data_IF_809243332034
#
_entry.id   IF_809243332034
#
_cell.length_a   1.000
_cell.length_b   1.000
_cell.length_c   1.000
_cell.angle_alpha   90.00
_cell.angle_beta   90.00
_cell.angle_gamma   90.00
#
_symmetry.space_group_name_H-M   'P 1'
#
loop_
_entity.id
_entity.type
_entity.pdbx_description
1 polymer ?
#
# COMPACT_ATOMS: atom_id res chain seq x y z
N UNK A 1 37.44 85.04 -12.25
CA UNK A 1 37.52 83.57 -12.50
C UNK A 1 37.20 83.40 -10.99
N UNK A 2 36.17 82.81 -10.76
CA UNK A 2 35.72 82.30 -9.47
C UNK A 2 36.02 80.82 -9.38
N UNK A 3 36.89 80.28 -8.70
CA UNK A 3 36.94 78.65 -8.40
C UNK A 3 35.71 78.54 -7.48
N UNK A 4 35.30 77.59 -8.14
CA UNK A 4 34.19 76.57 -7.13
C UNK A 4 35.08 75.59 -6.77
N UNK A 5 34.87 75.54 -4.98
CA UNK A 5 35.14 74.02 -4.35
C UNK A 5 34.60 73.19 -4.34
N UNK A 6 34.28 71.96 -4.42
CA UNK A 6 33.79 71.25 -4.34
C UNK A 6 33.56 70.07 -3.00
N UNK A 7 33.06 70.37 -2.19
CA UNK A 7 32.85 69.72 -1.37
C UNK A 7 32.18 68.48 -1.50
N UNK A 8 32.67 67.15 -1.07
CA UNK A 8 32.44 66.12 -1.32
C UNK A 8 31.36 65.57 0.75
N UNK A 9 30.63 65.28 0.56
CA UNK A 9 29.80 64.88 1.56
C UNK A 9 29.64 63.42 1.91
N UNK A 10 30.21 62.90 2.46
CA UNK A 10 30.57 61.37 2.84
C UNK A 10 29.40 60.92 4.05
N UNK A 11 28.63 60.48 3.12
CA UNK A 11 27.39 59.60 3.56
C UNK A 11 27.59 58.59 4.38
N UNK A 12 28.09 58.01 5.53
CA UNK A 12 28.36 56.91 6.36
C UNK A 12 27.20 56.00 6.43
N UNK A 13 26.73 55.21 5.45
CA UNK A 13 25.60 53.77 5.66
C UNK A 13 26.00 52.93 6.67
N UNK A 14 25.29 53.10 7.61
CA UNK A 14 25.30 52.33 8.51
C UNK A 14 24.58 50.92 8.38
N UNK A 15 24.91 49.81 8.14
CA UNK A 15 24.26 48.93 7.73
C UNK A 15 24.31 48.26 9.18
N UNK A 16 22.93 47.99 9.85
CA UNK A 16 22.01 47.30 10.77
C UNK A 16 22.55 46.04 10.60
N UNK A 17 23.06 45.23 10.73
CA UNK A 17 23.16 44.07 10.44
C UNK A 17 21.88 43.09 11.65
N UNK A 18 20.52 43.42 11.35
CA UNK A 18 19.71 42.10 12.38
C UNK A 18 20.36 40.81 12.10
N UNK A 19 21.28 40.24 12.91
CA UNK A 19 20.91 38.97 13.53
C UNK A 19 19.62 38.42 13.64
N UNK A 20 18.80 37.58 12.82
CA UNK A 20 17.60 37.02 12.99
C UNK A 20 18.51 35.52 13.36
N UNK A 21 18.55 35.41 14.63
CA UNK A 21 18.46 34.26 15.34
C UNK A 21 17.31 33.50 14.79
N UNK A 22 17.28 32.63 13.62
CA UNK A 22 16.08 31.41 13.38
C UNK A 22 16.26 30.41 14.70
N UNK A 23 15.93 30.28 15.62
CA UNK A 23 15.68 28.87 16.27
C UNK A 23 15.55 28.32 15.79
N UNK A 24 16.32 27.26 15.21
CA UNK A 24 16.17 25.93 14.71
C UNK A 24 15.28 25.35 15.91
N UNK A 25 14.14 25.20 16.10
CA UNK A 25 13.79 24.05 17.45
C UNK A 25 13.35 23.27 16.07
N UNK A 26 14.69 22.21 15.61
CA UNK A 26 13.91 21.13 15.40
C UNK A 26 13.00 20.13 16.40
N UNK A 27 11.56 20.54 16.17
CA UNK A 27 10.91 19.52 16.38
C UNK A 27 11.46 18.42 16.98
N UNK A 28 11.60 17.59 18.11
CA UNK A 28 12.15 16.29 18.11
C UNK A 28 11.23 15.41 17.75
N UNK A 29 11.06 14.90 17.10
CA UNK A 29 9.68 13.80 16.82
C UNK A 29 9.56 12.77 17.58
N UNK A 30 8.87 13.08 18.32
CA UNK A 30 8.16 11.88 19.36
C UNK A 30 8.67 10.54 19.46
N UNK A 31 9.37 9.58 19.44
CA UNK A 31 9.39 8.24 19.24
C UNK A 31 8.19 7.48 19.14
N UNK A 32 8.10 7.65 17.59
CA UNK A 32 6.78 6.76 17.41
C UNK A 32 6.65 5.47 18.16
N UNK A 33 5.25 5.26 19.26
CA UNK A 33 5.52 4.20 19.75
C UNK A 33 4.96 2.72 18.96
N UNK A 34 6.13 1.79 19.42
CA UNK A 34 5.82 0.35 18.83
C UNK A 34 5.28 -0.53 19.73
N UNK A 35 3.91 -1.25 18.82
CA UNK A 35 3.15 -2.35 19.45
C UNK A 35 3.48 -3.72 18.91
N UNK A 36 3.69 -4.83 19.90
CA UNK A 36 3.73 -5.77 19.40
C UNK A 36 2.47 -6.69 19.32
N UNK A 37 2.12 -7.53 18.36
CA UNK A 37 1.32 -8.72 18.28
C UNK A 37 1.35 -10.15 18.18
N UNK A 38 1.09 -10.92 19.00
CA UNK A 38 0.99 -12.29 18.90
C UNK A 38 -0.03 -12.85 18.84
N UNK A 39 -0.19 -13.84 17.90
CA UNK A 39 -1.79 -14.84 17.93
C UNK A 39 -2.10 -15.04 18.94
N UNK A 40 -1.83 -14.73 20.43
CA UNK A 40 -2.67 -14.65 21.47
C UNK A 40 -2.88 -13.37 21.78
N UNK A 41 -2.75 -12.50 21.18
CA UNK A 41 -3.15 -11.15 21.91
C UNK A 41 -4.36 -10.63 22.14
N UNK A 42 -4.70 -10.69 22.93
CA UNK A 42 -6.36 -9.70 22.74
C UNK A 42 -6.52 -8.21 21.95
N UNK A 43 -7.81 -7.65 21.61
CA UNK A 43 -7.63 -6.42 20.91
C UNK A 43 -7.05 -5.58 22.58
N UNK A 44 -6.39 -4.22 22.12
CA UNK A 44 -6.12 -3.33 22.70
C UNK A 44 -7.75 -2.69 23.91
N UNK A 45 -7.43 -2.45 25.11
CA UNK A 45 -8.08 -2.36 25.88
C UNK A 45 -9.33 -3.37 26.43
N UNK A 46 -9.11 -4.38 25.71
CA UNK A 46 -10.43 -5.27 25.55
C UNK A 46 -11.49 -5.06 24.55
N UNK A 47 -11.19 -3.65 23.70
CA UNK A 47 -12.12 -3.43 22.37
C UNK A 47 -12.47 -4.34 21.67
N UNK A 48 -14.47 -4.74 21.38
CA UNK A 48 -14.61 -5.71 20.57
C UNK A 48 -15.06 -6.83 21.14
N UNK A 49 -14.14 -7.38 22.46
CA UNK A 49 -14.50 -8.32 22.91
C UNK A 49 -16.15 -8.85 23.23
N UNK A 50 -16.87 -7.79 23.72
CA UNK A 50 -18.10 -7.61 24.02
C UNK A 50 -19.15 -7.47 22.67
N UNK A 51 -18.21 -7.40 21.54
CA UNK A 51 -19.18 -7.45 20.26
C UNK A 51 -20.43 -8.75 19.88
N UNK A 52 -21.24 -9.09 20.12
CA UNK A 52 -21.71 -9.90 20.67
C UNK A 52 -22.04 -10.23 18.61
N UNK A 53 -21.97 -11.60 18.26
CA UNK A 53 -21.69 -11.87 17.15
C UNK A 53 -20.91 -11.29 15.91
N UNK A 54 -19.69 -10.80 16.60
CA UNK A 54 -18.32 -10.44 15.69
C UNK A 54 -17.85 -11.11 16.53
N UNK A 55 -17.16 -10.96 17.58
CA UNK A 55 -16.25 -11.82 17.98
C UNK A 55 -16.39 -12.81 18.85
N UNK A 56 -15.00 -13.93 18.11
CA UNK A 56 -14.94 -15.18 18.59
C UNK A 56 -13.79 -15.80 18.52
N UNK A 57 -13.32 -17.29 18.90
CA UNK A 57 -12.19 -17.38 18.51
C UNK A 57 -11.37 -17.68 17.07
N UNK A 58 -12.07 -17.28 15.84
CA UNK A 58 -11.89 -17.06 14.36
C UNK A 58 -11.78 -16.00 14.14
N UNK A 59 -12.41 -14.84 14.68
CA UNK A 59 -12.01 -13.41 14.75
C UNK A 59 -11.12 -12.36 15.07
N UNK A 60 -10.30 -13.28 16.24
CA UNK A 60 -9.70 -12.62 17.88
C UNK A 60 -8.97 -11.78 16.89
N UNK A 61 -7.74 -12.61 16.27
CA UNK A 61 -6.86 -12.32 15.68
C UNK A 61 -7.07 -10.48 14.84
N UNK A 62 -8.08 -10.77 13.82
CA UNK A 62 -8.30 -9.67 12.90
C UNK A 62 -8.72 -8.51 14.20
N UNK A 63 -9.58 -8.72 15.30
CA UNK A 63 -9.88 -7.35 16.10
C UNK A 63 -8.52 -7.10 16.83
N UNK A 64 -8.00 -7.68 17.17
CA UNK A 64 -6.81 -7.82 17.47
C UNK A 64 -5.73 -6.65 16.95
N UNK A 65 -5.62 -7.29 15.69
CA UNK A 65 -4.65 -6.47 14.87
C UNK A 65 -5.23 -4.86 14.50
N UNK A 66 -6.96 -5.28 14.35
CA UNK A 66 -7.68 -3.71 14.07
C UNK A 66 -8.16 -3.12 15.04
N UNK A 67 -7.86 -3.20 16.10
CA UNK A 67 -8.10 -1.97 17.39
C UNK A 67 -6.64 -1.15 17.37
N UNK A 68 -5.10 -1.99 17.17
CA UNK A 68 -4.15 -1.40 17.31
C UNK A 68 -3.77 -0.85 15.98
N UNK A 69 -4.37 -0.77 15.16
CA UNK A 69 -4.44 0.06 13.82
C UNK A 69 -5.21 1.38 14.02
N UNK A 70 -6.15 1.18 14.39
CA UNK A 70 -7.45 1.94 15.20
C UNK A 70 -6.61 2.97 16.22
N UNK A 71 -5.47 2.35 16.77
CA UNK A 71 -5.01 3.11 18.16
C UNK A 71 -4.27 4.37 17.30
N UNK A 72 -3.32 3.45 16.56
CA UNK A 72 -2.09 4.05 15.91
C UNK A 72 -2.77 5.32 14.86
N UNK A 73 -3.49 5.48 14.30
CA UNK A 73 -4.12 6.31 13.64
C UNK A 73 -4.51 7.82 14.73
N UNK A 74 -4.97 7.21 16.13
CA UNK A 74 -5.49 8.25 17.03
C UNK A 74 -4.19 8.76 17.30
N UNK A 75 -2.84 8.08 17.12
CA UNK A 75 -1.38 8.87 17.78
C UNK A 75 -0.88 9.34 16.46
N UNK A 76 -1.17 9.36 15.43
CA UNK A 76 -0.79 10.34 14.41
C UNK A 76 0.20 9.21 13.79
N UNK A 77 0.13 7.50 14.13
CA UNK A 77 1.14 6.46 13.55
C UNK A 77 1.90 5.82 14.06
N UNK A 78 2.65 5.24 13.97
CA UNK A 78 3.90 4.33 14.93
C UNK A 78 4.19 2.99 14.18
N UNK A 79 4.69 1.86 15.09
CA UNK A 79 5.22 0.80 14.72
C UNK A 79 4.37 -0.03 15.06
N UNK A 80 4.20 -1.50 14.28
CA UNK A 80 3.36 -2.38 14.70
C UNK A 80 3.95 -4.00 14.19
N UNK A 81 4.50 -4.41 15.34
CA UNK A 81 5.38 -5.65 14.80
C UNK A 81 4.33 -6.92 14.93
N UNK A 82 4.26 -7.70 14.20
CA UNK A 82 3.50 -8.73 14.26
C UNK A 82 4.52 -10.20 14.41
N UNK A 83 4.60 -10.69 15.37
CA UNK A 83 5.55 -12.32 15.65
C UNK A 83 4.88 -12.74 14.98
N UNK A 84 5.82 -14.14 15.18
CA UNK A 84 5.43 -15.21 14.02
C UNK A 84 4.33 -16.34 14.99
N UNK A 85 3.27 -16.73 13.30
CA UNK A 85 2.20 -17.36 13.96
C UNK A 85 1.46 -16.91 12.62
N UNK A 86 0.15 -17.65 12.22
CA UNK A 86 -0.74 -17.89 11.17
C UNK A 86 -2.01 -16.40 12.14
N UNK A 87 -2.68 -15.94 11.13
CA UNK A 87 -3.26 -14.53 11.59
C UNK A 87 -4.40 -14.67 10.61
N UNK A 88 -5.85 -14.89 11.14
CA UNK A 88 -6.73 -15.32 10.22
C UNK A 88 -7.78 -13.85 10.20
N UNK A 89 -7.58 -13.43 8.95
CA UNK A 89 -8.15 -11.68 8.53
C UNK A 89 -9.62 -12.43 7.53
N UNK A 90 -10.75 -11.88 7.88
CA UNK A 90 -12.03 -12.35 7.48
C UNK A 90 -12.29 -10.93 7.07
N UNK A 91 -11.73 -9.97 7.25
CA UNK A 91 -12.58 -8.22 6.81
C UNK A 91 -11.26 -7.71 6.55
N UNK A 92 -11.39 -6.34 5.84
CA UNK A 92 -10.22 -5.68 5.47
C UNK A 92 -9.58 -5.04 7.35
N UNK A 93 -8.48 -5.23 7.40
CA UNK A 93 -7.54 -4.38 8.18
C UNK A 93 -6.91 -3.04 7.48
N UNK A 94 -7.57 -1.79 7.50
CA UNK A 94 -7.02 -0.42 7.22
C UNK A 94 -6.39 -0.11 8.04
N UNK A 95 -5.17 0.45 6.83
CA UNK A 95 -3.56 1.02 7.81
C UNK A 95 -3.59 2.59 7.18
N UNK A 96 -3.50 3.68 8.76
CA UNK A 96 -3.57 4.87 8.49
C UNK A 96 -2.01 5.33 8.08
N UNK A 97 -1.72 6.60 7.86
CA UNK A 97 -0.70 7.21 7.67
C UNK A 97 0.54 7.06 8.68
N UNK A 98 1.63 7.08 8.39
CA UNK A 98 2.64 7.40 9.21
C UNK A 98 2.68 6.22 9.75
N UNK A 99 2.47 4.72 9.64
CA UNK A 99 2.01 3.56 10.06
C UNK A 99 3.56 2.84 9.46
N UNK A 100 4.18 1.70 10.36
CA UNK A 100 4.96 0.84 9.64
C UNK A 100 4.43 -0.63 10.68
N UNK A 101 4.28 -1.40 9.54
CA UNK A 101 4.30 -2.77 10.29
C UNK A 101 5.46 -3.71 9.44
N UNK A 102 5.66 -4.38 10.63
CA UNK A 102 6.91 -5.26 10.27
C UNK A 102 6.54 -6.59 10.93
N UNK A 103 6.06 -7.82 9.43
CA UNK A 103 6.08 -8.75 9.99
C UNK A 103 7.46 -9.89 10.08
N UNK A 104 7.55 -10.53 11.58
CA UNK A 104 8.51 -10.75 11.65
C UNK A 104 8.44 -12.63 10.90
N UNK A 105 10.04 -13.51 11.06
CA UNK A 105 10.45 -13.86 10.39
C UNK A 105 9.51 -15.42 10.91
N UNK A 106 8.74 -16.07 9.67
CA UNK A 106 7.31 -16.96 10.20
C UNK A 106 6.02 -16.33 10.35
N UNK A 107 5.25 -14.96 9.98
CA UNK A 107 4.35 -14.95 9.77
C UNK A 107 3.83 -15.56 8.89
N UNK A 108 2.05 -15.41 8.92
CA UNK A 108 1.86 -15.89 7.90
C UNK A 108 0.05 -14.59 8.53
N UNK A 109 -0.33 -13.79 7.26
CA UNK A 109 -1.50 -13.37 7.26
C UNK A 109 -2.44 -14.01 6.39
N UNK A 110 -3.55 -14.79 6.96
CA UNK A 110 -4.29 -16.07 5.53
C UNK A 110 -5.58 -15.17 5.97
N UNK A 111 -5.89 -15.02 4.64
CA UNK A 111 -7.18 -14.99 4.21
C UNK A 111 -8.46 -16.26 4.54
N UNK A 112 -9.70 -15.33 5.32
CA UNK A 112 -10.52 -16.53 5.07
C UNK A 112 -11.99 -15.89 4.77
N UNK A 113 -12.82 -16.86 4.75
CA UNK A 113 -14.10 -16.39 3.85
C UNK A 113 -15.07 -17.00 4.79
N UNK A 114 -14.70 -17.73 5.95
CA UNK A 114 -15.93 -18.08 7.35
C UNK A 114 -15.29 -18.09 8.49
N UNK A 115 -16.13 -16.69 8.89
CA UNK A 115 -16.25 -16.17 10.56
C UNK A 115 -16.45 -16.93 11.88
N UNK A 116 -17.34 -17.84 11.31
CA UNK A 116 -18.12 -18.37 12.43
C UNK A 116 -18.58 -17.47 13.33
N UNK A 117 -18.82 -15.99 12.88
CA UNK A 117 -19.43 -14.75 13.65
C UNK A 117 -21.10 -14.59 13.14
N UNK A 118 -22.24 -14.82 13.64
CA UNK A 118 -23.92 -14.26 13.23
C UNK A 118 -23.49 -13.53 12.25
N UNK A 119 -22.98 -11.84 13.16
CA UNK A 119 -23.00 -10.79 12.31
C UNK A 119 -21.72 -10.49 11.15
N UNK A 120 -20.69 -10.96 11.23
CA UNK A 120 -19.71 -10.62 10.65
C UNK A 120 -19.53 -11.71 9.21
N UNK A 121 -20.04 -10.84 8.16
CA UNK A 121 -19.57 -11.17 6.57
C UNK A 121 -18.02 -10.71 6.34
N UNK A 122 -17.90 -11.43 5.52
CA UNK A 122 -16.44 -11.49 5.49
C UNK A 122 -16.07 -10.19 4.29
N UNK A 123 -15.20 -9.64 4.04
CA UNK A 123 -14.51 -9.22 3.12
C UNK A 123 -13.65 -9.70 1.97
N UNK A 124 -13.61 -9.50 0.69
CA UNK A 124 -12.44 -9.84 -0.34
C UNK A 124 -10.95 -8.96 -0.09
N UNK A 125 -10.90 -8.02 0.89
CA UNK A 125 -9.53 -7.50 1.43
C UNK A 125 -8.71 -8.05 2.30
N UNK A 126 -7.68 -8.08 2.84
CA UNK A 126 -7.25 -8.07 3.66
C UNK A 126 -6.34 -6.77 4.47
N UNK A 127 -5.13 -5.97 3.65
CA UNK A 127 -5.18 -4.64 3.76
C UNK A 127 -5.52 -3.98 2.66
N UNK A 128 -5.93 -2.54 3.59
CA UNK A 128 -6.20 -1.44 2.63
C UNK A 128 -5.80 -0.03 3.54
N UNK A 129 -4.72 1.00 2.39
CA UNK A 129 -4.46 2.52 2.79
C UNK A 129 -5.24 3.11 3.01
N UNK A 130 -6.00 2.97 3.67
CA UNK A 130 -7.05 3.90 4.74
C UNK A 130 -7.05 4.35 5.68
N UNK A 131 -7.94 5.16 6.72
CA UNK A 131 -7.28 6.03 7.83
C UNK A 131 -9.01 5.04 7.91
N UNK A 132 -8.70 4.14 9.21
CA UNK A 132 -9.93 3.29 9.91
C UNK A 132 -11.14 4.35 9.81
N UNK A 133 -11.12 5.67 10.46
CA UNK A 133 -11.96 6.96 10.97
C UNK A 133 -12.77 6.89 9.24
N UNK A 134 -12.26 6.45 8.01
CA UNK A 134 -12.65 7.09 7.25
C UNK A 134 -13.31 5.76 6.29
N UNK A 135 -13.23 4.35 6.91
CA UNK A 135 -13.73 3.27 6.47
C UNK A 135 -15.05 3.40 5.15
N UNK A 136 -16.24 3.93 6.13
CA UNK A 136 -17.50 4.28 6.17
C UNK A 136 -17.82 5.87 5.22
N UNK A 137 -16.69 6.46 4.73
CA UNK A 137 -17.26 7.70 4.04
C UNK A 137 -17.32 7.67 2.88
N UNK A 138 -17.58 8.56 2.02
CA UNK A 138 -17.32 8.35 0.37
C UNK A 138 -16.96 9.89 0.15
N UNK A 139 -15.95 9.46 -1.01
CA UNK A 139 -14.97 10.65 -1.47
C UNK A 139 -14.39 11.46 -0.95
N UNK A 140 -13.91 10.81 0.03
CA UNK A 140 -13.12 11.50 0.94
C UNK A 140 -11.16 11.80 0.48
N UNK A 141 -10.64 11.05 -0.57
CA UNK A 141 -9.72 11.26 -1.04
C UNK A 141 -9.63 10.93 -2.23
N UNK A 142 -8.77 12.09 -3.08
CA UNK A 142 -8.47 12.55 -4.64
C UNK A 142 -7.06 12.79 -4.61
N UNK A 143 -6.60 12.28 -5.71
CA UNK A 143 -5.44 12.73 -6.21
C UNK A 143 -4.56 11.87 -5.39
N UNK A 144 -2.95 12.44 -4.70
CA UNK A 144 -1.93 12.09 -3.71
C UNK A 144 -2.53 12.47 -2.53
N UNK A 145 -4.08 12.62 -1.95
CA UNK A 145 -3.95 13.15 -0.87
C UNK A 145 -4.11 12.59 0.56
N UNK A 146 -4.60 11.20 -0.07
CA UNK A 146 -5.05 10.06 1.03
C UNK A 146 -3.91 9.48 1.76
N UNK A 147 -3.92 8.25 2.42
CA UNK A 147 -2.86 7.97 3.31
C UNK A 147 -1.20 8.13 2.72
N UNK A 148 -0.34 7.99 3.58
CA UNK A 148 1.14 8.58 3.18
C UNK A 148 1.93 7.87 3.88
N UNK A 149 3.04 7.94 3.73
CA UNK A 149 4.45 7.38 4.26
C UNK A 149 4.40 5.66 5.31
N UNK A 150 3.90 5.17 4.64
CA UNK A 150 3.45 3.26 4.93
C UNK A 150 4.70 2.47 4.71
N UNK A 151 5.14 1.99 5.51
CA UNK A 151 5.72 0.57 5.29
C UNK A 151 5.35 -0.38 5.51
N UNK A 152 5.03 -1.56 5.08
CA UNK A 152 4.71 -2.75 5.43
C UNK A 152 6.03 -3.69 4.55
N UNK A 153 6.96 -4.29 5.77
CA UNK A 153 7.89 -5.27 5.65
C UNK A 153 8.27 -6.35 6.53
N UNK A 154 9.10 -7.48 5.92
CA UNK A 154 9.77 -8.63 6.80
C UNK A 154 11.11 -8.71 6.15
N UNK A 155 11.94 -8.78 7.44
CA UNK A 155 13.12 -8.99 7.21
C UNK A 155 13.76 -10.61 7.00
N UNK A 156 12.88 -11.16 7.32
CA UNK A 156 12.52 -12.83 7.48
C UNK A 156 10.93 -13.48 6.39
N UNK A 157 11.24 -14.97 7.06
CA UNK A 157 9.76 -15.46 5.83
C UNK A 157 8.67 -15.28 6.56
N UNK A 158 8.12 -14.14 5.65
CA UNK A 158 6.98 -14.19 5.93
C UNK A 158 5.73 -13.64 4.68
N UNK A 159 4.79 -14.60 5.05
CA UNK A 159 3.78 -14.62 3.98
C UNK A 159 2.42 -13.65 4.24
N UNK A 160 1.82 -13.52 2.86
CA UNK A 160 0.54 -12.96 3.18
C UNK A 160 -0.20 -13.54 2.13
N UNK A 161 -1.18 -14.66 2.13
CA UNK A 161 -1.72 -15.85 1.93
C UNK A 161 -3.25 -15.73 1.64
N UNK A 162 -3.54 -15.47 0.59
CA UNK A 162 -5.22 -15.04 -0.19
C UNK A 162 -6.17 -15.99 -0.24
N UNK A 163 -5.15 -17.76 0.18
CA UNK A 163 -5.91 -18.77 0.41
C UNK A 163 -6.42 -19.01 -0.91
N UNK A 164 -6.39 -18.85 -2.53
CA UNK A 164 -7.21 -18.81 -3.57
C UNK A 164 -8.70 -18.37 -3.45
N UNK A 165 -8.62 -17.46 -2.41
CA UNK A 165 -10.26 -16.79 -2.17
C UNK A 165 -10.73 -15.85 -3.19
N UNK A 166 -12.35 -15.08 -2.82
CA UNK A 166 -12.80 -14.84 -3.81
C UNK A 166 -13.53 -15.50 -4.92
N UNK A 167 -14.12 -14.91 -5.91
CA UNK A 167 -15.04 -15.68 -6.50
C UNK A 167 -15.84 -14.81 -7.78
N UNK A 168 -16.80 -14.91 -8.61
CA UNK A 168 -17.17 -14.03 -9.50
C UNK A 168 -17.83 -13.47 -8.45
N UNK A 169 -17.40 -11.97 -8.94
CA UNK A 169 -18.83 -10.64 -8.21
C UNK A 169 -17.94 -10.19 -7.08
N UNK A 170 -16.47 -10.96 -6.42
CA UNK A 170 -16.40 -10.50 -5.22
C UNK A 170 -14.69 -10.86 -5.32
N UNK A 171 -13.98 -9.82 -5.63
CA UNK A 171 -12.70 -10.17 -5.80
C UNK A 171 -11.56 -10.20 -4.36
N UNK A 172 -10.20 -10.85 -4.36
CA UNK A 172 -9.44 -10.69 -3.14
C UNK A 172 -8.52 -10.21 -3.55
N UNK A 173 -8.03 -8.73 -2.51
CA UNK A 173 -6.91 -8.75 -3.21
C UNK A 173 -6.50 -8.15 -1.47
N UNK A 174 -4.98 -8.67 -1.30
CA UNK A 174 -3.89 -8.50 -0.37
C UNK A 174 -3.73 -6.73 0.22
N UNK A 175 -3.34 -6.71 -0.61
CA UNK A 175 -3.33 -5.00 -0.31
C UNK A 175 -3.60 -4.12 -1.73
N UNK A 176 -4.67 -3.25 -0.93
CA UNK A 176 -5.54 -2.23 -1.40
C UNK A 176 -5.13 -0.39 -1.29
N UNK A 177 -5.09 0.20 -2.39
CA UNK A 177 -4.02 0.92 -2.54
C UNK A 177 -4.58 1.82 -3.28
N UNK A 178 -5.00 3.35 -2.86
CA UNK A 178 -5.37 4.42 -3.81
C UNK A 178 -5.26 5.77 -3.27
N UNK A 179 -4.93 6.86 -4.27
CA UNK A 179 -4.54 8.22 -3.59
C UNK A 179 -3.59 8.29 -2.06
N UNK A 180 -2.79 7.07 -2.60
CA UNK A 180 -1.55 7.32 -1.65
C UNK A 180 0.05 7.88 -1.99
N UNK A 181 0.66 7.99 -1.32
CA UNK A 181 2.13 8.57 -1.41
C UNK A 181 3.03 7.80 -0.50
N UNK A 182 4.05 7.93 -0.94
CA UNK A 182 5.13 7.37 -0.22
C UNK A 182 5.19 6.34 0.60
N UNK A 183 4.70 4.91 -0.17
CA UNK A 183 4.46 3.84 0.36
C UNK A 183 5.82 2.68 0.14
N UNK A 184 6.04 1.94 0.96
CA UNK A 184 7.09 0.84 0.50
C UNK A 184 6.55 -0.51 1.17
N UNK A 185 7.13 -1.37 0.29
CA UNK A 185 6.25 -3.13 0.28
C UNK A 185 7.56 -3.97 -0.13
N UNK A 186 7.76 -4.78 1.04
CA UNK A 186 9.73 -5.21 1.35
C UNK A 186 9.37 -6.19 2.02
N UNK A 187 10.05 -7.50 0.99
CA UNK A 187 10.99 -8.75 1.71
C UNK A 187 9.82 -9.71 1.74
N UNK A 188 8.09 -9.52 1.41
CA UNK A 188 6.69 -10.52 1.59
C UNK A 188 6.72 -11.18 0.65
N UNK A 189 6.33 -12.46 1.22
CA UNK A 189 5.65 -13.46 0.14
C UNK A 189 4.39 -13.30 -0.37
N UNK A 190 3.69 -13.07 -1.43
CA UNK A 190 2.32 -13.02 -1.50
C UNK A 190 2.35 -14.42 -2.25
N UNK A 191 0.80 -14.93 -1.90
CA UNK A 191 0.55 -16.44 -2.83
C UNK A 191 -0.88 -16.37 -2.67
N UNK A 192 -1.23 -17.81 -3.78
CA UNK A 192 -2.19 -18.28 -3.08
C UNK A 192 -3.34 -17.58 -3.97
N UNK A 193 -3.04 -16.79 -5.47
CA UNK A 193 -3.95 -15.87 -5.87
C UNK A 193 -5.29 -16.49 -6.86
N UNK A 194 -6.64 -15.81 -6.96
CA UNK A 194 -7.84 -16.72 -7.62
C UNK A 194 -8.61 -15.65 -8.49
N UNK A 195 -9.04 -14.58 -7.68
CA UNK A 195 -9.78 -13.67 -8.43
C UNK A 195 -8.77 -12.49 -8.08
N UNK A 196 -8.85 -11.10 -8.35
CA UNK A 196 -8.42 -9.66 -8.31
C UNK A 196 -6.53 -10.02 -8.22
N UNK A 197 -5.82 -9.43 -7.28
CA UNK A 197 -4.83 -8.86 -7.23
C UNK A 197 -3.83 -9.47 -6.28
N UNK A 198 -2.42 -9.51 -6.25
CA UNK A 198 -2.07 -9.18 -4.55
C UNK A 198 -1.97 -7.35 -4.30
N UNK A 199 -1.95 -7.22 -5.09
CA UNK A 199 -1.56 -5.45 -4.75
C UNK A 199 -2.24 -4.65 -6.38
N UNK A 200 -3.41 -3.91 -5.33
CA UNK A 200 -4.19 -3.00 -5.95
C UNK A 200 -3.81 -1.68 -6.22
N UNK A 201 -3.32 -1.18 -7.53
CA UNK A 201 -2.43 0.30 -7.33
C UNK A 201 -3.36 1.29 -7.76
N UNK A 202 -3.79 2.01 -7.50
CA UNK A 202 -4.59 3.31 -8.32
C UNK A 202 -4.13 4.55 -7.75
N UNK A 203 -3.86 5.58 -8.44
CA UNK A 203 -3.51 7.39 -7.79
C UNK A 203 -2.36 7.11 -6.86
N UNK A 204 -1.46 6.13 -6.76
CA UNK A 204 -0.59 6.10 -6.22
C UNK A 204 0.90 6.49 -6.69
N UNK A 205 1.57 7.74 -5.30
CA UNK A 205 2.55 7.97 -6.10
C UNK A 205 4.00 7.67 -5.03
N UNK A 206 5.06 7.83 -5.78
CA UNK A 206 6.60 7.29 -4.90
C UNK A 206 6.14 6.11 -4.14
N UNK A 207 5.84 4.83 -5.01
CA UNK A 207 5.94 3.47 -4.05
C UNK A 207 6.83 3.02 -4.70
N UNK A 208 7.29 2.42 -3.80
CA UNK A 208 8.69 1.11 -3.36
C UNK A 208 7.99 -0.29 -3.26
N UNK A 209 8.45 -1.38 -4.23
CA UNK A 209 7.82 -2.49 -4.10
C UNK A 209 9.29 -3.48 -4.17
N UNK A 210 9.56 -4.11 -2.95
CA UNK A 210 11.01 -4.07 -3.60
C UNK A 210 11.48 -5.77 -2.78
N UNK A 211 12.02 -6.58 -3.39
CA UNK A 211 12.62 -8.03 -2.79
C UNK A 211 11.03 -8.61 -2.42
N UNK A 212 9.70 -8.55 -2.98
CA UNK A 212 9.22 -9.48 -2.99
C UNK A 212 8.59 -10.47 -3.93
N UNK A 213 7.94 -11.75 -3.20
CA UNK A 213 7.65 -12.70 -4.32
C UNK A 213 6.28 -13.16 -4.40
N UNK A 214 5.77 -13.14 -5.62
CA UNK A 214 4.48 -13.17 -6.20
C UNK A 214 4.41 -14.37 -6.72
N UNK A 215 2.91 -15.16 -5.95
CA UNK A 215 3.23 -16.69 -6.31
C UNK A 215 2.04 -17.36 -6.56
N UNK A 216 1.56 -18.35 -7.00
CA UNK A 216 0.28 -18.99 -7.06
C UNK A 216 -0.95 -18.53 -7.42
N UNK A 217 -1.16 -19.21 -8.34
CA UNK A 217 -2.59 -18.66 -9.41
C UNK A 217 -3.10 -19.84 -9.56
N UNK A 218 -5.04 -19.66 -8.87
CA UNK A 218 -5.66 -20.62 -9.70
C UNK A 218 -6.63 -20.39 -10.53
N UNK A 219 -6.59 -20.79 -11.84
CA UNK A 219 -7.69 -20.54 -12.82
C UNK A 219 -9.00 -19.92 -12.80
N UNK A 220 -9.48 -18.78 -13.17
CA UNK A 220 -10.63 -18.61 -12.91
C UNK A 220 -11.00 -18.39 -14.61
N UNK A 221 -12.65 -17.86 -14.89
CA UNK A 221 -12.83 -17.46 -16.24
C UNK A 221 -12.67 -16.23 -16.44
N UNK A 222 -12.70 -15.54 -15.70
CA UNK A 222 -11.72 -14.51 -15.83
C UNK A 222 -10.29 -14.12 -16.21
N UNK A 223 -9.64 -13.99 -17.14
CA UNK A 223 -8.08 -13.44 -17.47
C UNK A 223 -8.22 -11.90 -17.38
N UNK A 224 -7.71 -11.76 -16.20
CA UNK A 224 -7.47 -10.78 -15.63
C UNK A 224 -6.94 -10.17 -14.28
N UNK A 225 -6.00 -11.19 -14.25
CA UNK A 225 -5.27 -11.19 -12.98
C UNK A 225 -4.05 -10.92 -12.89
N UNK A 226 -3.47 -9.53 -12.65
CA UNK A 226 -1.65 -9.34 -12.36
C UNK A 226 -1.95 -9.51 -11.25
N UNK A 227 -0.35 -9.74 -10.67
CA UNK A 227 -0.04 -9.89 -9.44
C UNK A 227 -0.07 -8.59 -8.83
N UNK A 228 0.79 -7.90 -9.64
CA UNK A 228 0.62 -6.01 -9.41
C UNK A 228 -0.56 -5.59 -10.59
N UNK A 229 -1.36 -4.82 -10.24
CA UNK A 229 -2.39 -4.07 -11.23
C UNK A 229 -1.98 -2.22 -10.77
N UNK A 230 -2.21 -2.23 -12.18
CA UNK A 230 -1.86 -0.25 -12.09
C UNK A 230 -2.73 0.21 -12.65
N UNK A 231 -4.51 0.59 -12.06
CA UNK A 231 -5.32 1.24 -12.65
C UNK A 231 -5.26 2.47 -12.08
N UNK A 232 -6.34 3.20 -12.65
CA UNK A 232 -7.10 4.32 -12.55
C UNK A 232 -7.99 4.30 -12.11
N UNK A 233 -8.16 5.15 -10.74
CA UNK A 233 -9.65 5.86 -9.73
C UNK A 233 -10.63 6.22 -10.94
N UNK A 234 -11.56 5.31 -11.60
CA UNK A 234 -12.01 5.89 -12.47
C UNK A 234 -13.47 5.14 -12.30
N UNK A 235 -14.98 5.39 -12.35
CA UNK A 235 -16.15 4.96 -12.52
C UNK A 235 -16.39 4.55 -13.74
N UNK A 236 -15.88 5.07 -14.67
CA UNK A 236 -16.18 5.09 -15.95
C UNK A 236 -16.03 3.46 -16.42
N UNK A 237 -14.72 3.52 -16.53
CA UNK A 237 -13.52 2.17 -16.60
C UNK A 237 -13.60 0.69 -15.39
N UNK A 238 -14.44 1.35 -14.00
CA UNK A 238 -14.12 0.59 -13.10
C UNK A 238 -12.51 0.73 -12.56
N UNK A 239 -12.04 1.06 -12.75
CA UNK A 239 -10.33 0.53 -12.38
C UNK A 239 -10.49 0.47 -10.60
N UNK A 240 -11.15 1.10 -10.08
CA UNK A 240 -11.49 1.38 -8.53
C UNK A 240 -13.08 1.37 -8.47
N UNK A 241 -13.36 0.37 -6.99
CA UNK A 241 -14.62 0.82 -7.00
C UNK A 241 -15.34 0.58 -5.28
N UNK A 242 -13.92 1.13 -4.58
CA UNK A 242 -14.21 1.54 -3.15
C UNK A 242 -14.77 2.91 -3.25
N UNK A 243 -16.00 3.26 -2.53
CA UNK A 243 -17.07 4.07 -2.70
C UNK A 243 -15.87 5.37 -1.64
N UNK A 244 -14.99 5.36 -1.11
CA UNK A 244 -14.19 6.74 -0.13
C UNK A 244 -13.21 7.54 -1.46
N UNK A 245 -13.39 6.94 -2.48
CA UNK A 245 -12.25 7.67 -3.45
C UNK A 245 -13.47 8.46 -4.10
N UNK A 246 -12.86 9.67 -4.74
CA UNK A 246 -13.22 10.55 -5.59
C UNK A 246 -13.32 10.66 -6.93
N UNK A 247 -12.64 9.35 -7.32
CA UNK A 247 -12.75 8.94 -9.03
C UNK A 247 -12.32 9.73 -9.87
N UNK A 248 -11.35 10.64 -9.39
CA UNK A 248 -10.69 11.80 -10.20
C UNK A 248 -9.37 11.04 -11.23
N UNK A 249 -9.88 10.00 -11.60
CA UNK A 249 -8.71 9.76 -12.66
C UNK A 249 -7.49 9.83 -12.31
N UNK A 250 -6.69 10.16 -11.45
CA UNK A 250 -5.46 10.32 -11.03
C UNK A 250 -4.29 9.03 -11.29
N UNK A 251 -3.45 8.92 -12.13
CA UNK A 251 -3.08 8.23 -12.43
C UNK A 251 -1.78 7.76 -11.02
N UNK A 252 -0.97 6.42 -11.72
CA UNK A 252 0.59 6.40 -10.73
C UNK A 252 1.35 7.41 -11.05
N UNK A 253 2.14 7.53 -10.26
CA UNK A 253 3.57 7.77 -10.58
C UNK A 253 4.21 7.74 -10.11
N UNK A 254 5.87 7.80 -10.79
CA UNK A 254 6.99 7.30 -9.64
C UNK A 254 6.80 5.90 -8.88
N UNK A 255 6.77 5.13 -9.53
CA UNK A 255 6.61 3.59 -9.33
C UNK A 255 7.71 2.46 -9.40
N UNK A 256 8.73 2.42 -8.35
CA UNK A 256 9.70 1.11 -8.56
C UNK A 256 9.07 -0.42 -8.14
N UNK A 257 9.44 -0.95 -8.90
CA UNK A 257 9.24 -2.45 -8.54
C UNK A 257 10.70 -3.23 -8.91
N UNK A 258 11.17 -3.56 -7.81
CA UNK A 258 12.65 -4.18 -7.81
C UNK A 258 13.13 -5.47 -7.05
N UNK A 259 13.61 -5.94 -7.53
CA UNK A 259 14.37 -7.20 -7.23
C UNK A 259 12.92 -8.52 -6.63
N UNK A 260 12.33 -8.49 -7.76
CA UNK A 260 10.76 -9.26 -7.25
C UNK A 260 11.05 -10.89 -8.21
N UNK A 261 10.32 -11.10 -7.18
CA UNK A 261 10.24 -12.82 -8.12
C UNK A 261 8.47 -12.92 -8.31
N UNK A 262 8.02 -13.33 -9.78
CA UNK A 262 6.86 -13.23 -9.99
C UNK A 262 6.67 -14.82 -10.44
N UNK A 263 5.95 -15.40 -9.77
CA UNK A 263 5.86 -17.07 -10.87
C UNK A 263 4.70 -17.81 -10.19
N UNK A 264 4.16 -18.58 -11.29
CA UNK A 264 2.98 -19.44 -11.51
C UNK A 264 1.68 -18.73 -11.29
N UNK A 265 1.54 -17.40 -12.13
CA UNK A 265 0.32 -16.46 -12.37
C UNK A 265 0.03 -16.55 -13.22
N UNK A 266 -1.37 -15.64 -13.50
CA UNK A 266 -1.53 -15.38 -14.91
C UNK A 266 -0.98 -14.36 -15.34
N UNK A 267 -0.87 -12.70 -14.80
CA UNK A 267 0.07 -12.18 -15.18
C UNK A 267 1.15 -11.62 -14.23
N UNK A 268 2.19 -11.02 -14.43
CA UNK A 268 3.15 -10.61 -13.42
C UNK A 268 2.79 -8.89 -12.55
N UNK A 269 2.68 -8.09 -13.99
CA UNK A 269 2.37 -6.32 -13.85
C UNK A 269 1.26 -6.05 -15.07
N UNK A 270 0.37 -5.51 -14.49
CA UNK A 270 -0.10 -4.38 -15.90
C UNK A 270 -1.17 -3.76 -15.20
N UNK A 271 -1.88 -2.98 -16.05
CA UNK A 271 -2.98 -2.15 -16.39
C UNK A 271 -4.09 -2.68 -17.07
N UNK A 272 -5.05 -3.01 -16.57
CA UNK A 272 -6.22 -3.27 -17.65
C UNK A 272 -7.35 -2.14 -17.55
N UNK A 273 -7.86 -1.08 -16.10
CA UNK A 273 -8.91 -0.13 -16.33
C UNK A 273 -7.62 0.97 -16.16
N UNK A 274 -7.92 1.69 -17.42
CA UNK A 274 -7.43 3.25 -17.14
C UNK A 274 -8.36 4.37 -18.17
N UNK A 275 -8.06 5.73 -17.29
CA UNK A 275 -8.94 6.74 -18.02
C UNK A 275 -7.89 7.04 -19.08
N UNK A 276 -8.67 7.70 -20.20
CA UNK A 276 -7.52 7.50 -21.44
C UNK A 276 -6.95 9.16 -21.28
N UNK A 277 -5.63 9.45 -21.81
CA UNK A 277 -4.80 10.55 -21.23
C UNK A 277 -4.18 10.83 -20.04
N UNK A 278 -4.85 9.58 -19.26
CA UNK A 278 -4.38 10.00 -17.49
C UNK A 278 -2.97 8.35 -17.54
N UNK A 279 -1.73 9.38 -18.36
CA UNK A 279 -0.74 8.05 -18.20
C UNK A 279 -0.20 8.24 -17.22
N UNK A 280 -0.19 6.71 -16.33
CA UNK A 280 0.93 6.18 -15.41
C UNK A 280 2.06 6.61 -15.96
N UNK A 281 3.49 7.32 -14.82
CA UNK A 281 4.37 7.73 -15.11
C UNK A 281 5.76 7.26 -14.62
N UNK A 282 6.96 7.46 -15.13
CA UNK A 282 7.94 6.90 -14.11
C UNK A 282 7.86 5.75 -13.64
N UNK A 283 7.44 4.81 -14.40
CA UNK A 283 7.36 3.20 -13.92
C UNK A 283 8.82 2.48 -14.03
N UNK A 284 9.24 2.21 -12.73
CA UNK A 284 10.54 1.51 -13.14
C UNK A 284 10.54 -0.04 -12.48
N UNK A 285 10.76 -0.79 -13.20
CA UNK A 285 10.35 -2.10 -12.86
C UNK A 285 12.88 -2.86 -13.60
N UNK A 286 12.99 -3.54 -12.29
CA UNK A 286 14.19 -3.76 -12.29
C UNK A 286 14.83 -5.38 -11.71
N UNK A 287 15.65 -5.80 -11.74
CA UNK A 287 16.38 -6.84 -11.43
C UNK A 287 14.99 -8.01 -10.79
N UNK A 288 14.13 -7.89 -11.85
CA UNK A 288 12.59 -9.00 -11.28
C UNK A 288 12.68 -10.29 -12.62
N UNK A 289 12.55 -11.43 -11.79
CA UNK A 289 12.96 -12.79 -12.44
C UNK A 289 10.74 -13.05 -12.32
N UNK A 290 10.15 -12.94 -13.76
CA UNK A 290 9.34 -13.64 -14.21
C UNK A 290 9.01 -15.06 -15.04
N UNK A 291 7.98 -15.87 -14.14
CA UNK A 291 8.49 -16.76 -14.90
C UNK A 291 6.95 -17.20 -14.53
N UNK A 292 6.83 -18.72 -16.09
CA UNK A 292 5.35 -19.44 -15.73
C UNK A 292 3.95 -18.41 -15.50
N UNK A 293 4.34 -17.25 -16.32
CA UNK A 293 2.80 -16.46 -16.04
C UNK A 293 2.34 -16.46 -17.70
N UNK A 294 0.85 -17.28 -17.34
CA UNK A 294 0.23 -18.00 -18.65
C UNK A 294 -0.89 -17.08 -19.37
N UNK A 295 -0.68 -15.83 -19.26
CA UNK A 295 -0.81 -14.58 -19.85
C UNK A 295 -0.05 -13.49 -20.88
N UNK A 296 1.27 -13.57 -19.89
CA UNK A 296 2.48 -12.17 -20.19
C UNK A 296 2.86 -12.34 -19.05
N UNK A 297 4.18 -11.74 -19.10
CA UNK A 297 4.70 -11.20 -17.45
C UNK A 297 4.06 -9.39 -17.40
N UNK A 298 4.77 -8.35 -18.63
CA UNK A 298 4.15 -6.78 -18.20
C UNK A 298 3.36 -6.81 -18.95
N UNK A 299 2.02 -6.03 -18.93
CA UNK A 299 1.08 -5.59 -19.53
C UNK A 299 1.03 -3.68 -19.44
N UNK A 300 1.82 -3.26 -19.76
CA UNK A 300 2.01 -1.68 -20.53
C UNK A 300 0.96 -0.82 -21.06
N UNK A 301 -0.06 -0.91 -20.32
CA UNK A 301 -1.53 -0.10 -20.93
C UNK A 301 -1.20 1.52 -20.35
N UNK A 302 -1.15 2.55 -21.53
CA UNK A 302 -1.32 4.00 -21.25
C UNK A 302 -0.56 4.10 -20.37
N UNK A 303 0.76 3.75 -19.97
CA UNK A 303 1.92 4.03 -19.16
C UNK A 303 3.02 4.82 -19.96
N UNK A 304 3.88 5.42 -19.83
CA UNK A 304 4.79 6.69 -20.23
C UNK A 304 6.00 6.68 -18.97
N UNK A 305 6.94 7.50 -19.97
CA UNK A 305 8.56 6.98 -19.06
C UNK A 305 8.72 5.52 -17.98
N UNK A 306 8.83 4.70 -18.88
CA UNK A 306 9.09 3.14 -18.35
C UNK A 306 10.55 3.39 -18.68
N UNK A 307 11.13 2.09 -17.44
CA UNK A 307 12.46 1.73 -17.41
C UNK A 307 12.54 0.26 -16.96
N UNK A 308 13.03 -0.41 -17.82
CA UNK A 308 12.65 -1.84 -17.73
C UNK A 308 14.47 -2.69 -18.35
N UNK A 309 14.63 -2.83 -16.67
CA UNK A 309 16.68 -3.75 -16.34
C UNK A 309 16.74 -4.64 -16.10
N UNK A 310 17.38 -5.32 -16.54
CA UNK A 310 17.81 -6.81 -16.06
C UNK A 310 16.53 -7.40 -15.87
N UNK A 311 15.52 -7.49 -16.99
CA UNK A 311 14.16 -8.65 -16.59
C UNK A 311 14.97 -9.66 -16.79
N UNK A 312 14.42 -10.65 -16.12
CA UNK A 312 14.75 -12.14 -16.81
C UNK A 312 13.22 -12.68 -16.77
N UNK A 313 12.97 -13.40 -18.27
CA UNK A 313 11.86 -14.17 -18.63
C UNK A 313 11.79 -15.92 -18.59
N UNK A 314 11.50 -16.78 -18.14
CA UNK A 314 11.24 -17.71 -18.01
C UNK A 314 10.20 -18.72 -18.68
N UNK A 315 9.98 -18.97 -19.67
CA UNK A 315 8.38 -19.57 -20.12
C UNK A 315 9.06 -20.95 -20.33
N UNK A 316 7.82 -21.93 -19.53
CA UNK A 316 7.64 -22.89 -20.06
C UNK A 316 7.01 -23.39 -21.32
N UNK A 317 7.73 -23.70 -22.25
CA UNK A 317 6.41 -24.24 -23.66
C UNK A 317 6.13 -25.48 -22.98
N UNK A 318 4.48 -25.14 -22.64
CA UNK A 318 3.80 -26.93 -22.52
C UNK A 318 4.10 -27.86 -23.35
N UNK A 319 5.01 -28.76 -23.08
CA UNK A 319 4.90 -30.07 -24.11
C UNK A 319 3.39 -30.95 -24.11
#
# INVERSE_FOLDING_TARGET
MKKRKLVFAITAITVFSAMMLTSNTKAQAAAKKTYTITPKLSPYKGKYKKAKGYYNSTTKQYFAIRSYLELLEKKGGGKLVIKKGTYKIPNVLYIPSNVTIELKDGVTIKKIMKTKAKKMKPSGGIFELLEPSKAKKKGVHGQYNGVHDVKIYSTGKAVIDQDYQGKTGQNCIALVMCHNRNVTIEGITFKNMKYGHFIEMDASQNVNVNRCTFTGYKASKRHTSEAINLDTPDKKTRGFTHGWSQYDCTPNQNVQITNCIFSNLEKAIGTHQYSVEKYHTDISISDCMIKNCVSGGIEMMNWQRVSLTNEIYEYWKKQ
#
